data_IF_180204723439
#
_entry.id   IF_180204723439
#
_cell.length_a   1.000
_cell.length_b   1.000
_cell.length_c   1.000
_cell.angle_alpha   90.00
_cell.angle_beta   90.00
_cell.angle_gamma   90.00
#
_symmetry.space_group_name_H-M   'P 1'
#
loop_
_entity.id
_entity.type
_entity.pdbx_description
1 polymer ?
#
# COMPACT_ATOMS: atom_id res chain seq x y z
N UNK A 1 8.98 5.52 18.70
CA UNK A 1 8.03 4.36 18.80
C UNK A 1 8.64 3.14 19.69
N UNK A 2 9.24 2.71 19.87
CA UNK A 2 10.60 1.81 20.80
C UNK A 2 10.87 2.68 22.37
N UNK A 3 11.37 4.26 21.89
CA UNK A 3 11.79 4.55 23.16
C UNK A 3 9.85 4.54 24.59
N UNK A 4 9.19 4.85 23.12
CA UNK A 4 7.74 4.70 24.19
C UNK A 4 7.27 3.57 24.94
N UNK A 5 7.62 2.25 24.01
CA UNK A 5 7.54 1.00 24.57
C UNK A 5 8.30 0.71 25.98
N UNK A 6 9.22 0.96 25.87
CA UNK A 6 10.86 1.21 27.18
C UNK A 6 10.28 1.84 28.37
N UNK A 7 9.47 3.28 28.11
CA UNK A 7 9.45 3.97 29.05
C UNK A 7 7.80 3.88 29.82
N UNK A 8 6.77 3.11 28.85
CA UNK A 8 5.59 3.18 29.47
C UNK A 8 5.54 1.69 29.70
N UNK A 9 6.21 0.59 29.61
CA UNK A 9 6.40 -0.41 30.40
C UNK A 9 7.14 -0.07 31.74
N UNK A 10 8.07 0.68 32.22
CA UNK A 10 8.76 1.09 33.26
C UNK A 10 7.45 1.34 34.34
N UNK A 11 6.98 2.78 33.41
CA UNK A 11 5.57 3.59 34.15
C UNK A 11 4.43 2.83 34.73
N UNK A 12 4.37 1.53 33.83
CA UNK A 12 3.31 1.00 34.29
C UNK A 12 3.60 -0.34 35.36
N UNK A 13 4.96 -1.04 35.49
CA UNK A 13 5.60 -2.00 36.85
C UNK A 13 5.40 -0.34 37.91
N UNK A 14 5.43 0.70 38.06
CA UNK A 14 5.56 1.72 38.89
C UNK A 14 4.84 1.61 39.52
N UNK A 15 3.54 1.98 38.32
CA UNK A 15 2.08 2.64 38.94
C UNK A 15 1.05 1.23 39.76
N UNK A 16 1.67 0.20 38.64
CA UNK A 16 0.38 -1.26 39.34
C UNK A 16 0.77 -1.74 40.16
N UNK A 17 2.80 -1.84 40.48
CA UNK A 17 2.96 -2.29 41.48
C UNK A 17 3.25 -3.50 41.23
N UNK A 18 3.19 -3.64 39.83
CA UNK A 18 3.03 -5.71 39.48
C UNK A 18 3.87 -5.21 38.45
N UNK A 19 4.28 -6.54 37.63
CA UNK A 19 4.91 -6.82 36.04
C UNK A 19 3.75 -7.09 35.54
N UNK A 20 3.97 -6.47 34.05
CA UNK A 20 2.62 -6.48 33.59
C UNK A 20 3.05 -8.27 32.73
N UNK A 21 2.31 -9.19 32.39
CA UNK A 21 2.27 -10.34 31.79
C UNK A 21 2.70 -10.14 30.29
N UNK A 22 2.05 -9.41 29.61
CA UNK A 22 2.11 -9.55 27.99
C UNK A 22 2.67 -7.95 27.51
N UNK A 23 3.10 -7.50 25.99
CA UNK A 23 3.00 -6.54 25.55
C UNK A 23 2.21 -6.42 24.57
N UNK A 24 1.46 -5.49 23.37
CA UNK A 24 0.79 -5.59 22.65
C UNK A 24 1.07 -4.30 21.65
N UNK A 25 0.94 -4.62 20.50
CA UNK A 25 1.13 -3.87 19.55
C UNK A 25 -0.42 -3.48 18.92
N UNK A 26 -1.08 -2.46 18.37
CA UNK A 26 -2.36 -2.53 17.32
C UNK A 26 -1.80 -0.86 16.39
N UNK A 27 -1.73 -1.18 15.44
CA UNK A 27 -1.53 0.23 14.03
C UNK A 27 -1.52 -0.38 12.86
N UNK A 28 -2.14 0.68 12.21
CA UNK A 28 -3.01 0.75 10.79
C UNK A 28 -1.94 1.62 9.91
N UNK A 29 -1.63 1.57 8.65
CA UNK A 29 -0.95 2.51 7.60
C UNK A 29 0.48 2.32 8.14
N UNK A 30 0.94 3.94 8.31
CA UNK A 30 2.21 3.71 9.12
C UNK A 30 2.39 3.26 10.10
N UNK A 31 1.68 3.22 11.28
CA UNK A 31 1.23 1.71 12.26
C UNK A 31 1.50 0.69 12.51
N UNK A 32 1.27 0.33 11.19
CA UNK A 32 1.05 -1.06 10.39
C UNK A 32 2.72 -1.56 10.08
N UNK A 33 3.43 -0.28 9.53
CA UNK A 33 5.10 -0.23 9.12
C UNK A 33 5.59 -0.26 10.64
N UNK A 34 5.09 0.67 11.96
CA UNK A 34 5.85 0.30 12.63
C UNK A 34 5.90 -0.86 13.68
N UNK A 35 4.56 -1.32 13.59
CA UNK A 35 4.29 -2.73 13.90
C UNK A 35 5.08 -3.74 13.40
N UNK A 36 5.52 -4.04 12.13
CA UNK A 36 6.44 -4.68 11.43
C UNK A 36 8.06 -3.98 11.43
N UNK A 37 8.01 -2.89 12.06
CA UNK A 37 9.78 -2.56 12.44
C UNK A 37 9.90 -3.00 13.54
N UNK A 38 9.13 -3.19 14.53
CA UNK A 38 9.58 -3.42 15.89
C UNK A 38 9.70 -5.02 15.72
N UNK A 39 9.24 -6.06 14.66
CA UNK A 39 9.09 -7.52 14.96
C UNK A 39 10.71 -7.46 14.38
N UNK A 40 11.24 -6.67 13.28
CA UNK A 40 12.05 -6.88 12.38
C UNK A 40 13.54 -6.29 13.26
N UNK A 41 13.08 -5.58 13.69
CA UNK A 41 14.30 -4.82 14.82
C UNK A 41 14.17 -4.65 16.24
N UNK A 42 13.10 -4.48 17.12
CA UNK A 42 12.77 -4.82 18.23
C UNK A 42 12.19 -6.09 18.77
N UNK A 43 12.40 -7.31 19.03
CA UNK A 43 11.37 -8.58 18.92
C UNK A 43 11.09 -8.70 19.89
N UNK A 44 11.68 -7.84 21.21
CA UNK A 44 11.27 -7.80 22.75
C UNK A 44 10.68 -7.26 22.81
N UNK A 45 9.85 -6.40 21.82
CA UNK A 45 9.07 -5.08 22.77
C UNK A 45 7.61 -5.77 22.66
N UNK A 46 7.40 -6.31 22.19
CA UNK A 46 5.86 -7.31 21.79
C UNK A 46 5.69 -8.70 21.94
N UNK A 47 4.98 -9.11 22.78
CA UNK A 47 4.60 -10.36 22.57
C UNK A 47 3.59 -10.84 21.13
N UNK A 48 2.67 -9.36 21.12
CA UNK A 48 1.61 -9.33 19.69
C UNK A 48 1.30 -7.96 18.72
N UNK A 49 2.03 -8.38 17.47
CA UNK A 49 1.50 -7.15 17.22
C UNK A 49 0.50 -7.72 16.17
N UNK A 50 -0.78 -6.31 15.98
CA UNK A 50 -1.75 -6.45 15.03
C UNK A 50 -1.36 -5.14 13.69
N UNK A 51 -0.80 -5.50 12.60
CA UNK A 51 -0.47 -4.40 11.75
C UNK A 51 -1.43 -4.63 10.93
N UNK A 52 -2.20 -3.71 10.46
CA UNK A 52 -3.34 -3.30 9.37
C UNK A 52 -2.31 -2.11 8.53
N UNK A 53 -2.71 -2.69 7.03
CA UNK A 53 -2.26 -1.93 5.54
C UNK A 53 -1.02 -0.85 5.97
N UNK A 54 0.22 -1.81 5.95
CA UNK A 54 1.51 -1.94 6.65
C UNK A 54 2.27 -1.00 5.63
N UNK A 55 2.45 0.13 5.74
CA UNK A 55 3.16 1.01 4.85
C UNK A 55 4.49 1.02 4.80
N UNK A 56 5.16 -0.27 4.50
CA UNK A 56 6.01 -0.97 4.53
C UNK A 56 6.91 -1.03 2.77
N UNK A 57 8.03 -1.34 2.93
CA UNK A 57 8.96 -1.11 1.25
C UNK A 57 8.56 0.47 0.83
N UNK A 58 8.84 1.12 2.56
CA UNK A 58 8.35 2.77 2.46
C UNK A 58 8.82 3.46 1.61
N UNK A 59 10.18 3.36 0.67
CA UNK A 59 10.97 4.40 -0.05
C UNK A 59 9.56 4.50 -1.23
N UNK A 60 9.78 2.95 -1.74
CA UNK A 60 9.48 2.65 -2.90
C UNK A 60 7.68 2.73 -2.84
N UNK A 61 7.29 2.56 -1.80
CA UNK A 61 5.86 3.12 -1.68
C UNK A 61 5.54 4.65 -1.98
N UNK A 62 6.32 5.53 -1.59
CA UNK A 62 6.19 7.37 -1.58
C UNK A 62 6.18 7.41 -3.24
N UNK A 63 7.66 6.47 -3.46
CA UNK A 63 7.97 7.13 -5.11
C UNK A 63 6.85 6.23 -5.84
N UNK A 64 5.99 5.26 -5.27
CA UNK A 64 5.04 4.73 -6.44
C UNK A 64 4.00 6.40 -6.08
N UNK A 65 3.68 5.91 -5.08
CA UNK A 65 2.88 7.44 -5.04
C UNK A 65 3.09 8.60 -6.05
N UNK A 66 4.20 9.32 -6.44
CA UNK A 66 4.77 10.08 -7.20
C UNK A 66 4.46 9.91 -8.26
N UNK A 67 4.83 8.42 -8.78
CA UNK A 67 4.64 7.88 -10.17
C UNK A 67 3.54 8.21 -11.14
N UNK A 68 2.10 8.40 -10.25
CA UNK A 68 1.06 8.60 -10.64
C UNK A 68 0.34 9.87 -11.34
N UNK A 69 1.11 10.90 -11.02
CA UNK A 69 0.94 11.78 -11.34
C UNK A 69 1.76 12.70 -12.87
N UNK A 70 3.20 11.46 -13.10
CA UNK A 70 3.86 11.22 -14.38
C UNK A 70 2.89 10.57 -15.42
N UNK A 71 1.95 9.91 -14.75
CA UNK A 71 1.00 8.67 -15.93
C UNK A 71 -0.51 9.57 -15.87
N UNK A 72 -0.80 10.34 -15.38
CA UNK A 72 -1.98 11.05 -14.93
C UNK A 72 -1.90 12.39 -16.16
N UNK A 73 -0.94 12.90 -15.48
CA UNK A 73 -0.66 14.51 -15.82
C UNK A 73 -1.54 15.65 -15.06
N UNK A 74 -1.43 16.64 -15.36
CA UNK A 74 -2.70 17.30 -14.93
C UNK A 74 -3.89 17.68 -15.15
N UNK A 75 -5.17 18.32 -14.51
CA UNK A 75 -6.71 18.31 -15.11
C UNK A 75 -6.75 19.14 -16.64
N UNK A 76 -5.53 19.43 -17.35
CA UNK A 76 -5.91 19.73 -18.80
C UNK A 76 -5.12 18.83 -19.52
N UNK A 77 -4.28 17.68 -19.13
CA UNK A 77 -3.54 16.56 -19.98
C UNK A 77 -4.58 15.75 -20.74
N UNK A 78 -4.48 15.38 -21.72
CA UNK A 78 -5.14 14.23 -22.84
C UNK A 78 -5.36 13.09 -21.76
N UNK A 79 -4.54 12.80 -21.11
CA UNK A 79 -3.97 11.81 -20.18
C UNK A 79 -4.81 11.53 -18.82
N UNK A 80 -5.48 12.79 -18.28
CA UNK A 80 -6.07 12.79 -17.25
C UNK A 80 -7.73 12.22 -17.37
N UNK A 81 -7.89 11.82 -16.33
CA UNK A 81 -9.58 11.32 -15.80
C UNK A 81 -10.25 11.98 -14.91
N UNK A 82 -11.03 12.73 -14.83
CA UNK A 82 -11.35 13.12 -13.88
C UNK A 82 -12.50 12.11 -13.20
N UNK A 83 -12.90 12.81 -11.75
CA UNK A 83 -13.36 11.44 -10.92
C UNK A 83 -15.03 11.04 -11.50
N UNK A 84 -15.38 11.26 -12.16
CA UNK A 84 -16.59 10.89 -13.00
C UNK A 84 -16.28 9.66 -13.71
N UNK A 85 -15.16 10.10 -14.34
CA UNK A 85 -14.44 9.10 -15.42
C UNK A 85 -14.19 7.82 -14.73
N UNK A 86 -13.35 8.46 -13.65
CA UNK A 86 -12.90 7.00 -12.38
C UNK A 86 -14.17 6.11 -12.31
N UNK A 87 -15.44 6.52 -12.15
CA UNK A 87 -16.59 6.14 -11.57
C UNK A 87 -17.22 5.27 -13.01
N UNK A 88 -17.37 5.45 -14.05
CA UNK A 88 -17.15 5.08 -15.40
C UNK A 88 -16.19 3.64 -15.22
N UNK A 89 -15.04 3.53 -15.03
CA UNK A 89 -13.92 2.75 -15.46
C UNK A 89 -13.99 1.97 -13.98
N UNK A 90 -14.48 2.27 -12.79
CA UNK A 90 -14.93 1.55 -11.79
C UNK A 90 -15.79 0.59 -11.73
N UNK A 91 -17.12 0.71 -12.35
CA UNK A 91 -18.02 0.11 -13.23
C UNK A 91 -17.89 -0.59 -14.00
N UNK A 92 -17.03 -0.40 -15.18
CA UNK A 92 -17.02 -1.18 -15.87
C UNK A 92 -15.46 -2.60 -15.08
N UNK A 93 -14.92 -2.48 -14.35
CA UNK A 93 -14.12 -3.01 -13.84
C UNK A 93 -14.94 -4.03 -13.13
N UNK A 94 -15.80 -3.68 -12.20
CA UNK A 94 -16.68 -4.34 -11.45
C UNK A 94 -17.38 -5.38 -12.49
N UNK A 95 -18.10 -4.77 -13.14
CA UNK A 95 -18.76 -6.07 -14.32
C UNK A 95 -17.75 -6.85 -14.95
N UNK A 96 -16.45 -6.63 -14.77
CA UNK A 96 -15.22 -7.50 -15.48
C UNK A 96 -14.96 -8.47 -14.69
N UNK A 97 -15.24 -7.91 -13.26
CA UNK A 97 -14.31 -8.76 -11.95
C UNK A 97 -15.05 -8.64 -11.07
N UNK A 98 -16.76 -8.67 -10.66
CA UNK A 98 -17.43 -8.60 -9.34
C UNK A 98 -17.24 -10.33 -8.99
N UNK A 99 -17.95 -11.16 -10.31
CA UNK A 99 -18.34 -12.91 -10.87
C UNK A 99 -17.26 -13.43 -10.58
N UNK A 100 -16.16 -13.45 -10.33
CA UNK A 100 -14.67 -14.09 -10.32
C UNK A 100 -14.72 -14.69 -9.02
N UNK A 101 -15.21 -14.33 -7.96
CA UNK A 101 -15.63 -15.09 -6.48
C UNK A 101 -16.75 -16.45 -6.55
N UNK A 102 -17.59 -15.63 -7.60
CA UNK A 102 -18.60 -16.07 -7.38
C UNK A 102 -20.23 -15.67 -7.17
N UNK A 103 -20.03 -14.33 -6.48
CA UNK A 103 -20.97 -13.80 -6.05
C UNK A 103 -21.12 -12.13 -6.64
N UNK A 104 -22.16 -11.84 -7.00
CA UNK A 104 -22.44 -10.27 -7.94
C UNK A 104 -23.01 -9.48 -6.61
N UNK A 105 -22.24 -8.95 -6.09
CA UNK A 105 -22.46 -8.16 -4.78
C UNK A 105 -21.79 -7.02 -4.62
N UNK A 106 -20.84 -6.55 -5.84
CA UNK A 106 -20.33 -5.25 -5.68
C UNK A 106 -19.02 -5.33 -4.99
N UNK A 107 -18.11 -6.30 -4.35
CA UNK A 107 -16.86 -6.72 -4.06
C UNK A 107 -16.37 -7.66 -5.25
N UNK A 108 -14.76 -7.21 -5.02
CA UNK A 108 -13.92 -7.77 -5.80
C UNK A 108 -13.04 -8.86 -4.68
N UNK A 109 -13.50 -10.14 -4.23
CA UNK A 109 -13.28 -11.08 -3.18
C UNK A 109 -11.54 -11.09 -3.25
N UNK A 110 -10.89 -11.58 -4.51
CA UNK A 110 -9.58 -11.34 -4.77
C UNK A 110 -9.20 -10.91 -5.96
N UNK A 111 -8.51 -9.70 -5.92
CA UNK A 111 -8.25 -8.93 -6.86
C UNK A 111 -7.00 -9.32 -7.52
N UNK A 112 -6.27 -10.48 -7.19
CA UNK A 112 -5.31 -11.24 -7.86
C UNK A 112 -5.65 -11.84 -9.25
N UNK A 113 -6.96 -11.84 -8.84
CA UNK A 113 -8.40 -12.77 -9.92
C UNK A 113 -8.76 -12.05 -11.15
N UNK A 114 -8.30 -10.61 -10.66
CA UNK A 114 -8.93 -9.35 -11.42
C UNK A 114 -7.83 -8.82 -12.09
N UNK A 115 -7.86 -8.65 -13.70
CA UNK A 115 -6.63 -8.32 -14.88
C UNK A 115 -7.85 -7.16 -16.10
N UNK A 116 -8.95 -6.12 -15.41
CA UNK A 116 -9.63 -5.31 -16.23
C UNK A 116 -9.18 -5.34 -17.49
N UNK A 117 -9.49 -5.10 -18.77
CA UNK A 117 -9.50 -4.54 -19.70
C UNK A 117 -10.19 -2.59 -20.11
N UNK A 118 -9.49 -1.85 -20.09
CA UNK A 118 -9.66 -0.65 -20.04
C UNK A 118 -10.31 -0.31 -21.54
N UNK A 119 -10.01 -0.92 -22.19
CA UNK A 119 -10.29 -1.23 -24.04
C UNK A 119 -11.41 -1.13 -24.29
N UNK A 120 -12.56 -1.77 -23.49
CA UNK A 120 -13.90 -2.10 -23.21
C UNK A 120 -14.38 -0.39 -23.56
N UNK A 121 -14.23 0.45 -22.57
CA UNK A 121 -14.89 1.71 -22.41
C UNK A 121 -14.05 2.55 -23.65
N UNK A 122 -13.04 2.11 -24.65
CA UNK A 122 -12.78 3.14 -25.69
C UNK A 122 -13.95 4.07 -26.84
N UNK A 123 -13.90 5.05 -26.83
CA UNK A 123 -14.74 5.66 -27.87
C UNK A 123 -15.03 5.49 -29.04
N UNK A 124 -16.04 5.20 -29.13
CA UNK A 124 -15.75 4.95 -31.10
C UNK A 124 -15.92 6.35 -31.98
N UNK A 125 -15.87 6.57 -32.63
CA UNK A 125 -15.53 8.08 -33.30
C UNK A 125 -16.21 8.91 -33.96
N UNK A 126 -17.68 8.81 -33.18
CA UNK A 126 -18.81 9.66 -33.07
C UNK A 126 -19.61 9.67 -31.50
N UNK A 127 -18.86 9.22 -30.59
CA UNK A 127 -19.09 9.07 -29.22
C UNK A 127 -19.29 9.81 -28.71
N UNK A 128 -20.00 10.66 -27.69
CA UNK A 128 -19.95 11.41 -26.59
C UNK A 128 -18.72 11.27 -25.74
N UNK A 129 -17.83 11.59 -25.65
CA UNK A 129 -16.44 11.60 -24.75
C UNK A 129 -16.70 11.48 -23.31
N UNK A 130 -17.63 11.86 -22.56
CA UNK A 130 -18.58 11.89 -21.82
C UNK A 130 -18.57 10.63 -20.66
N UNK A 131 -18.92 9.36 -21.57
CA UNK A 131 -19.34 8.10 -21.27
C UNK A 131 -18.33 6.66 -21.45
N UNK A 132 -17.00 7.81 -22.24
CA UNK A 132 -16.34 6.51 -22.52
C UNK A 132 -14.93 7.29 -22.52
N UNK A 133 -13.79 6.60 -22.72
CA UNK A 133 -12.40 6.88 -23.09
C UNK A 133 -11.55 7.01 -23.76
N UNK A 134 -10.86 8.30 -23.87
CA UNK A 134 -10.16 8.74 -25.05
C UNK A 134 -8.80 7.00 -25.26
N UNK A 135 -8.29 7.12 -26.50
CA UNK A 135 -6.90 5.99 -26.51
C UNK A 135 -5.89 6.55 -25.13
N UNK A 136 -5.78 8.11 -25.03
CA UNK A 136 -4.81 8.36 -24.51
C UNK A 136 -5.57 7.71 -22.52
N UNK A 137 -6.42 7.97 -22.44
CA UNK A 137 -7.63 7.94 -20.73
C UNK A 137 -7.04 6.00 -20.88
N UNK A 138 -7.55 5.27 -21.99
CA UNK A 138 -7.47 3.34 -21.99
C UNK A 138 -6.16 3.33 -21.38
N UNK A 139 -4.75 4.33 -22.19
CA UNK A 139 -3.65 3.78 -21.42
C UNK A 139 -3.62 4.07 -20.20
N UNK A 140 -3.59 5.00 -19.52
CA UNK A 140 -3.30 5.75 -18.26
C UNK A 140 -4.16 4.70 -17.33
N UNK A 141 -5.12 4.25 -17.84
CA UNK A 141 -6.25 3.32 -16.67
C UNK A 141 -5.06 2.31 -16.53
N UNK A 142 -4.78 1.27 -17.81
CA UNK A 142 -3.35 0.59 -17.76
C UNK A 142 -2.57 0.47 -16.99
N UNK A 143 -1.72 1.58 -17.34
CA UNK A 143 -0.60 2.11 -16.35
C UNK A 143 -0.78 2.53 -14.79
N UNK A 144 -1.52 2.78 -14.81
CA UNK A 144 -2.29 3.21 -12.95
C UNK A 144 -2.22 1.68 -12.40
N UNK A 145 -3.05 0.47 -13.39
CA UNK A 145 -3.44 -0.61 -12.97
C UNK A 145 -2.00 -1.43 -13.08
N UNK A 146 -0.92 -1.06 -13.69
CA UNK A 146 0.26 -2.28 -13.98
C UNK A 146 1.45 -1.62 -12.53
N UNK A 147 2.27 -3.03 -12.64
CA UNK A 147 3.11 -2.46 -11.62
C UNK A 147 4.51 -1.56 -12.03
N UNK A 148 5.04 -0.38 -10.92
CA UNK A 148 5.65 0.31 -11.20
C UNK A 148 6.88 -0.05 -11.68
N UNK A 149 7.85 -0.40 -12.72
CA UNK A 149 8.56 -1.28 -12.95
C UNK A 149 9.84 -0.37 -13.22
N UNK A 150 11.18 -0.49 -12.84
CA UNK A 150 12.82 0.48 -12.82
C UNK A 150 12.95 0.36 -14.39
N UNK A 151 13.88 1.14 -13.67
CA UNK A 151 14.61 1.62 -15.32
C UNK A 151 15.79 -0.19 -15.77
N UNK A 152 15.61 -0.83 -14.71
CA UNK A 152 16.54 -2.37 -14.94
C UNK A 152 15.50 -3.28 -15.20
N UNK A 153 14.57 -3.30 -15.30
CA UNK A 153 12.93 -3.75 -15.56
C UNK A 153 13.03 -4.75 -14.35
N UNK A 154 13.03 -4.00 -13.06
CA UNK A 154 12.47 -4.89 -12.27
C UNK A 154 11.54 -4.42 -11.39
N UNK A 155 10.55 -4.85 -11.11
CA UNK A 155 9.21 -4.16 -9.95
C UNK A 155 9.63 -3.50 -8.91
N UNK A 156 9.71 -1.71 -8.87
CA UNK A 156 9.50 -1.15 -7.93
C UNK A 156 8.99 -1.51 -6.76
N UNK A 157 7.43 -1.35 -7.13
CA UNK A 157 6.16 -1.57 -6.42
C UNK A 157 5.31 -1.78 -7.31
N UNK A 158 4.60 -3.16 -6.58
CA UNK A 158 3.28 -3.82 -7.54
C UNK A 158 1.90 -2.69 -8.00
N UNK A 159 1.26 -3.08 -8.42
CA UNK A 159 0.11 -1.88 -9.24
C UNK A 159 -0.69 -1.89 -8.01
N UNK A 160 -1.53 -0.79 -8.07
CA UNK A 160 -3.07 -0.88 -7.55
C UNK A 160 -3.45 -2.04 -8.06
N UNK A 161 -4.18 -2.82 -6.54
CA UNK A 161 -5.48 -3.27 -6.82
C UNK A 161 -6.24 -3.00 -7.62
N UNK A 162 -7.15 -3.74 -8.40
CA UNK A 162 -8.75 -3.08 -9.39
C UNK A 162 -9.96 -3.50 -7.88
N UNK A 163 -10.19 -2.02 -8.25
CA UNK A 163 -11.77 -1.73 -6.95
C UNK A 163 -11.48 -0.35 -6.05
N UNK A 164 -10.05 -0.20 -5.97
CA UNK A 164 -9.50 1.01 -5.04
C UNK A 164 -9.91 2.37 -6.23
N UNK A 165 -10.01 2.33 -7.43
CA UNK A 165 -10.53 3.57 -8.19
C UNK A 165 -11.22 4.96 -7.90
N UNK A 166 -12.03 4.44 -7.03
CA UNK A 166 -12.74 5.89 -6.33
C UNK A 166 -12.08 6.69 -5.33
N UNK A 167 -11.82 5.87 -4.79
CA UNK A 167 -10.82 6.75 -3.61
C UNK A 167 -9.10 7.23 -3.91
N UNK A 168 -8.87 6.22 -4.76
CA UNK A 168 -7.77 6.91 -5.94
C UNK A 168 -7.58 8.13 -6.65
N UNK A 169 -9.33 8.13 -7.50
CA UNK A 169 -9.65 9.40 -7.66
C UNK A 169 -9.62 10.39 -7.43
N UNK A 170 -9.69 10.45 -5.76
CA UNK A 170 -10.01 11.95 -5.08
C UNK A 170 -8.18 12.43 -4.62
N UNK A 171 -7.35 11.28 -4.84
CA UNK A 171 -5.73 11.14 -4.11
C UNK A 171 -5.24 11.20 -5.27
N UNK A 172 -4.39 9.83 -5.43
CA UNK A 172 -3.42 9.67 -6.14
C UNK A 172 -3.76 9.96 -7.50
N UNK A 173 -4.71 10.49 -7.95
CA UNK A 173 -4.93 10.66 -9.74
C UNK A 173 -5.79 12.21 -9.84
N UNK A 174 -5.97 12.64 -8.47
CA UNK A 174 -6.59 13.92 -8.37
C UNK A 174 -5.83 15.28 -9.64
N UNK A 175 -4.91 14.62 -10.41
CA UNK A 175 -4.43 15.75 -11.22
C UNK A 175 -3.39 16.97 -10.65
N UNK A 176 -2.96 16.44 -9.54
CA UNK A 176 -1.64 16.91 -8.72
C UNK A 176 -0.71 16.00 -8.11
N UNK A 177 0.58 16.63 -8.04
CA UNK A 177 1.63 15.53 -7.61
C UNK A 177 0.96 15.11 -6.22
N UNK A 178 1.44 14.26 -5.46
CA UNK A 178 0.82 13.30 -4.14
C UNK A 178 1.46 14.42 -3.20
N UNK A 179 1.18 14.34 -2.07
CA UNK A 179 1.11 15.01 -0.74
C UNK A 179 2.48 14.73 -0.39
N UNK A 180 2.10 12.63 -0.45
CA UNK A 180 3.03 11.92 -0.11
C UNK A 180 4.51 12.06 -0.47
N UNK A 181 5.06 12.74 -1.72
CA UNK A 181 6.15 12.81 -1.90
C UNK A 181 6.51 14.06 -1.65
N UNK A 182 5.92 14.86 -1.58
CA UNK A 182 6.64 16.64 -1.40
C UNK A 182 7.41 16.82 -0.35
N UNK A 183 7.19 16.26 1.38
CA UNK A 183 7.66 16.58 2.43
C UNK A 183 9.24 15.83 1.89
N UNK A 184 8.65 14.38 1.67
CA UNK A 184 10.02 13.50 1.91
C UNK A 184 10.65 13.61 0.47
N UNK A 185 10.98 13.81 -0.20
CA UNK A 185 11.67 14.52 -1.45
C UNK A 185 12.41 15.63 -0.95
N UNK A 186 11.84 17.15 -0.60
CA UNK A 186 12.31 18.18 -0.01
C UNK A 186 12.90 18.45 1.35
N UNK A 187 13.00 17.62 2.03
CA UNK A 187 13.33 17.57 3.12
C UNK A 187 14.17 15.81 3.94
N UNK A 188 13.93 15.14 3.19
CA UNK A 188 14.73 13.95 3.51
C UNK A 188 15.60 13.49 2.74
N UNK A 189 15.32 13.29 1.14
CA UNK A 189 16.49 13.25 0.28
C UNK A 189 16.99 14.02 -0.42
N UNK A 190 16.50 15.15 -1.10
CA UNK A 190 17.02 16.39 -1.65
C UNK A 190 17.83 17.44 -0.43
N UNK A 191 16.88 17.22 1.11
CA UNK A 191 16.87 18.36 1.49
C UNK A 191 16.90 20.17 1.09
N UNK A 192 16.38 20.41 -0.15
CA UNK A 192 15.95 21.27 -1.17
C UNK A 192 14.46 21.69 -0.96
N UNK A 193 13.71 22.52 0.14
CA UNK A 193 12.58 23.22 0.36
C UNK A 193 11.77 23.56 -1.61
N UNK A 194 12.55 23.75 -2.31
CA UNK A 194 12.34 24.24 -3.18
C UNK A 194 12.38 22.95 -4.70
N UNK A 195 12.39 21.76 -4.32
CA UNK A 195 12.69 20.99 -5.07
C UNK A 195 10.62 20.59 -5.92
N UNK A 196 10.72 20.51 -6.84
CA UNK A 196 9.28 20.80 -7.46
C UNK A 196 8.54 19.22 -7.76
N UNK A 197 7.69 18.76 -7.28
CA UNK A 197 7.40 17.62 -7.27
C UNK A 197 6.67 17.23 -8.48
N UNK A 198 6.27 18.09 -9.08
CA UNK A 198 5.75 18.10 -10.48
C UNK A 198 6.78 17.55 -11.70
N UNK A 199 8.46 17.46 -11.18
CA UNK A 199 9.44 17.11 -12.12
C UNK A 199 9.96 15.42 -12.09
N UNK A 200 8.83 14.66 -10.60
CA UNK A 200 9.45 13.39 -10.27
C UNK A 200 9.40 12.66 -11.15
N UNK A 201 10.50 11.87 -11.05
CA UNK A 201 10.65 10.66 -12.35
C UNK A 201 11.28 9.24 -11.72
N UNK A 202 11.78 8.17 -12.25
CA UNK A 202 12.32 6.81 -11.73
C UNK A 202 13.57 7.42 -11.18
N UNK A 203 14.89 8.16 -11.70
CA UNK A 203 15.80 8.78 -10.76
C UNK A 203 15.46 9.36 -9.51
N UNK A 204 14.43 9.73 -9.44
CA UNK A 204 14.40 10.46 -7.79
C UNK A 204 13.78 8.88 -6.95
N UNK A 205 13.02 7.93 -7.63
CA UNK A 205 12.41 6.82 -6.96
C UNK A 205 13.85 5.75 -6.68
N UNK A 206 14.99 5.94 -7.73
CA UNK A 206 16.08 4.92 -7.65
C UNK A 206 16.91 5.42 -6.63
N UNK A 207 17.23 6.92 -6.26
CA UNK A 207 18.40 7.51 -5.60
C UNK A 207 17.01 7.31 -4.26
N UNK A 208 16.19 7.56 -3.54
CA UNK A 208 15.21 7.31 -2.71
C UNK A 208 15.64 6.17 -2.11
N UNK A 209 15.08 5.19 -2.48
CA UNK A 209 15.12 3.56 -2.57
C UNK A 209 16.94 3.35 -2.04
N UNK A 210 17.82 3.71 -2.40
CA UNK A 210 19.20 3.26 -2.32
C UNK A 210 19.61 4.36 -0.59
N UNK A 211 19.01 5.71 -0.71
CA UNK A 211 19.33 6.12 0.61
C UNK A 211 18.94 5.87 1.96
N UNK A 212 17.73 4.64 2.06
CA UNK A 212 17.02 4.26 2.47
C UNK A 212 17.52 4.66 4.20
N UNK A 213 17.29 5.92 4.34
CA UNK A 213 17.66 6.80 6.08
C UNK A 213 16.61 5.83 7.50
N UNK A 214 17.55 5.16 8.04
CA UNK A 214 17.62 4.21 9.08
C UNK A 214 16.57 3.28 8.61
N UNK A 215 17.00 2.57 7.71
CA UNK A 215 16.04 1.48 7.13
C UNK A 215 14.43 1.87 7.38
N UNK A 216 14.17 2.68 7.27
CA UNK A 216 12.47 3.36 6.93
C UNK A 216 12.08 2.29 6.24
N UNK A 217 12.68 1.40 4.69
CA UNK A 217 12.27 1.10 4.41
C UNK A 217 11.41 -0.43 4.92
N UNK A 218 11.95 -0.84 6.00
CA UNK A 218 11.04 -1.81 6.95
C UNK A 218 10.64 -3.33 6.19
N UNK A 219 11.68 -3.34 5.15
CA UNK A 219 11.23 -4.71 4.53
C UNK A 219 12.39 -5.68 4.38
N UNK A 220 12.52 -6.09 6.11
CA UNK A 220 13.78 -7.40 6.27
C UNK A 220 12.73 -8.51 6.24
N UNK A 221 12.85 -9.48 5.62
CA UNK A 221 12.18 -10.74 5.14
C UNK A 221 12.89 -11.50 6.72
N UNK A 222 13.60 -11.46 7.23
CA UNK A 222 14.32 -12.12 8.12
C UNK A 222 13.44 -11.74 9.64
N UNK A 223 12.95 -12.91 9.80
CA UNK A 223 12.25 -12.75 11.68
C UNK A 223 12.03 -13.70 12.46
N UNK A 224 13.30 -14.91 12.12
CA UNK A 224 13.90 -15.51 13.74
C UNK A 224 13.70 -14.92 14.80
N UNK A 225 14.60 -13.66 14.97
CA UNK A 225 14.72 -13.40 16.38
C UNK A 225 13.44 -13.23 16.66
N UNK A 226 12.29 -12.75 15.86
CA UNK A 226 11.01 -12.52 16.82
C UNK A 226 10.23 -13.79 17.54
N UNK A 227 10.18 -14.41 16.56
CA UNK A 227 9.75 -15.77 15.99
C UNK A 227 10.45 -16.67 17.51
N UNK A 228 11.79 -16.49 17.93
CA UNK A 228 12.64 -17.39 19.10
C UNK A 228 12.40 -16.68 19.79
N UNK A 229 12.00 -15.37 19.77
CA UNK A 229 11.24 -14.33 21.43
C UNK A 229 9.94 -14.93 21.85
N UNK A 230 9.16 -15.76 20.80
CA UNK A 230 7.58 -16.26 21.15
C UNK A 230 6.73 -15.11 20.25
N UNK A 231 7.16 -14.05 20.29
CA UNK A 231 6.47 -13.20 19.35
C UNK A 231 5.37 -13.66 17.79
N UNK A 232 4.03 -13.20 18.10
CA UNK A 232 2.95 -13.65 17.25
C UNK A 232 2.79 -12.35 16.49
N UNK A 233 2.42 -11.98 14.87
CA UNK A 233 2.41 -11.35 14.14
C UNK A 233 0.88 -11.30 13.44
N UNK A 234 0.18 -10.69 13.44
CA UNK A 234 -1.35 -10.92 12.42
C UNK A 234 -1.22 -9.40 11.69
N UNK A 235 -1.25 -9.56 10.44
CA UNK A 235 -1.25 -8.67 9.92
C UNK A 235 -2.64 -8.53 8.39
N UNK A 236 -2.84 -7.55 8.35
CA UNK A 236 -4.07 -7.54 7.67
C UNK A 236 -4.43 -6.78 6.49
N UNK A 237 -4.92 -6.33 5.23
CA UNK A 237 -4.74 -5.11 4.33
C UNK A 237 -6.29 -5.44 3.97
N UNK A 238 -6.64 -4.33 3.18
CA UNK A 238 -8.20 -3.72 2.63
C UNK A 238 -7.85 -4.64 1.27
N UNK A 239 -8.75 -5.11 0.67
CA UNK A 239 -8.52 -5.36 -0.73
C UNK A 239 -9.25 -4.14 -1.95
N UNK A 240 -9.62 -2.94 -1.01
CA UNK A 240 -9.78 -2.13 -1.75
C UNK A 240 -9.07 -0.93 -1.22
N UNK A 241 -7.70 -0.95 -0.55
CA UNK A 241 -6.92 -0.13 -0.18
C UNK A 241 -6.90 1.18 -1.19
N UNK A 242 -6.88 2.75 -1.11
CA UNK A 242 -6.23 3.72 -2.41
C UNK A 242 -5.66 3.97 -1.79
N UNK A 243 -5.15 4.16 -0.51
CA UNK A 243 -3.48 4.55 -0.40
C UNK A 243 -2.21 3.88 -0.17
N UNK A 244 -2.17 2.56 0.05
CA UNK A 244 -1.10 1.40 0.35
C UNK A 244 -1.79 0.30 -0.49
N UNK A 245 -1.07 -0.13 -1.38
CA UNK A 245 -1.63 -1.77 -2.23
C UNK A 245 -1.71 -2.78 -1.60
N UNK A 246 -2.61 -3.27 -1.65
CA UNK A 246 -2.78 -4.52 -0.86
C UNK A 246 -1.95 -5.82 -1.47
N UNK A 247 -1.88 -5.85 -2.88
CA UNK A 247 -0.60 -6.81 -3.06
C UNK A 247 0.85 -6.36 -2.11
N UNK A 248 1.13 -5.66 -1.79
CA UNK A 248 2.77 -5.28 -1.56
C UNK A 248 2.88 -6.10 0.25
N UNK A 249 1.59 -6.31 0.72
CA UNK A 249 1.54 -7.21 2.28
C UNK A 249 1.52 -8.43 1.83
N UNK A 250 1.31 -8.88 0.56
CA UNK A 250 0.97 -10.61 -0.36
C UNK A 250 3.03 -10.71 -0.14
N UNK A 251 3.39 -9.74 -1.16
CA UNK A 251 4.58 -9.82 -1.71
C UNK A 251 5.45 -9.36 -0.57
N UNK A 252 5.27 -9.04 1.05
CA UNK A 252 6.00 -9.07 2.17
C UNK A 252 5.55 -10.29 2.49
N UNK A 253 4.84 -10.72 2.36
CA UNK A 253 4.65 -12.19 3.08
C UNK A 253 5.17 -13.28 2.48
N UNK A 254 5.48 -12.94 0.88
CA UNK A 254 6.22 -14.76 0.29
C UNK A 254 7.64 -13.82 0.60
N UNK A 255 7.59 -12.83 0.44
CA UNK A 255 9.37 -12.25 0.95
C UNK A 255 9.79 -12.83 2.23
N UNK A 256 9.24 -12.88 3.19
CA UNK A 256 9.39 -13.74 4.38
C UNK A 256 9.51 -15.15 4.23
N UNK A 257 8.33 -15.56 3.41
CA UNK A 257 8.98 -17.11 3.54
C UNK A 257 9.68 -17.77 2.79
N UNK A 258 10.49 -17.08 1.67
CA UNK A 258 11.20 -17.42 0.93
C UNK A 258 12.88 -16.87 1.82
N UNK A 259 12.93 -16.03 2.64
CA UNK A 259 14.29 -15.71 2.98
C UNK A 259 14.40 -16.32 4.21
N UNK A 260 13.20 -16.70 5.43
CA UNK A 260 13.33 -17.40 6.47
C UNK A 260 13.62 -19.24 5.85
N UNK A 261 13.20 -19.53 4.46
CA UNK A 261 12.90 -20.88 3.90
C UNK A 261 11.69 -21.90 4.56
N UNK A 262 10.64 -21.02 5.00
CA UNK A 262 9.76 -21.72 5.67
C UNK A 262 8.43 -21.46 4.35
N UNK A 263 7.73 -22.62 4.46
CA UNK A 263 6.07 -22.70 3.68
C UNK A 263 5.63 -21.73 4.34
N UNK A 264 4.31 -21.73 4.11
CA UNK A 264 2.68 -21.11 4.97
C UNK A 264 2.64 -21.80 6.12
N UNK A 265 2.47 -22.97 6.37
CA UNK A 265 2.44 -23.71 7.48
C UNK A 265 3.27 -23.76 8.37
N UNK A 266 4.25 -23.30 8.33
CA UNK A 266 5.73 -22.91 9.16
C UNK A 266 5.57 -21.55 9.59
N UNK A 267 5.52 -20.82 8.97
CA UNK A 267 4.67 -19.54 9.41
C UNK A 267 3.65 -19.11 10.20
N UNK A 268 2.40 -20.03 9.93
CA UNK A 268 1.02 -19.82 10.93
C UNK A 268 1.35 -19.59 11.66
N UNK A 269 2.48 -20.45 12.62
CA UNK A 269 2.80 -20.64 14.46
C UNK A 269 3.04 -19.03 14.98
N UNK A 270 3.67 -18.15 13.73
CA UNK A 270 4.27 -16.80 14.12
C UNK A 270 3.46 -15.72 13.14
N UNK A 271 3.30 -15.90 12.33
CA UNK A 271 3.58 -14.68 11.32
C UNK A 271 2.14 -15.16 10.40
N UNK A 272 0.85 -14.46 10.33
CA UNK A 272 -0.46 -14.87 9.67
C UNK A 272 -0.53 -13.35 9.02
N UNK A 273 -1.01 -13.48 7.30
CA UNK A 273 -1.25 -12.78 6.85
C UNK A 273 -3.18 -12.72 6.71
N UNK A 274 -3.92 -11.59 6.43
CA UNK A 274 -5.72 -11.99 6.41
C UNK A 274 -5.52 -10.87 4.63
N UNK A 275 -6.41 -11.35 4.21
CA UNK A 275 -6.76 -10.51 3.28
C UNK A 275 -8.47 -10.37 3.75
N UNK A 276 -8.46 -8.53 3.79
CA UNK A 276 -9.62 -8.04 4.40
C UNK A 276 -10.46 -7.47 3.42
N UNK A 277 -11.98 -7.95 3.14
CA UNK A 277 -12.69 -7.68 1.51
C UNK A 277 -13.20 -6.34 1.21
N UNK A 278 -13.27 -5.86 2.33
CA UNK A 278 -14.12 -3.98 2.37
C UNK A 278 -13.42 -3.44 3.39
N UNK A 279 -11.72 -2.71 2.96
CA UNK A 279 -11.47 -2.01 4.17
C UNK A 279 -10.86 -0.49 3.20
N UNK A 280 -11.23 0.24 2.71
CA UNK A 280 -11.38 2.29 2.60
C UNK A 280 -11.70 2.60 4.13
N UNK A 281 -10.78 3.46 4.59
CA UNK A 281 -10.49 3.65 5.92
C UNK A 281 -11.71 4.36 5.67
N UNK A 282 -13.20 4.44 5.39
CA UNK A 282 -14.10 4.83 5.68
C UNK A 282 -14.86 3.98 7.09
N UNK A 283 -14.58 5.01 8.57
CA UNK A 283 -14.94 4.25 9.88
C UNK A 283 -16.00 3.38 9.43
N UNK A 284 -15.86 2.18 9.55
CA UNK A 284 -16.71 1.74 9.97
C UNK A 284 -17.20 1.72 11.57
N UNK A 285 -18.49 1.86 11.46
CA UNK A 285 -19.24 2.09 13.23
C UNK A 285 -19.28 0.31 13.09
N UNK A 286 -17.96 -0.17 14.09
CA UNK A 286 -18.21 -1.16 14.73
C UNK A 286 -18.83 -0.96 15.95
N UNK A 287 -20.17 -0.96 15.85
CA UNK A 287 -20.78 -0.75 17.28
C UNK A 287 -20.86 -2.65 17.80
N UNK A 288 -19.90 -2.63 18.93
CA UNK A 288 -19.58 -3.80 19.66
C UNK A 288 -21.21 -3.79 20.47
#
# INVERSE_FOLDING_TARGET
MHTGVVVGKEMANLFYRRPYTKSYYLGCSTGGRQGLYAAQEFPNDFDGILAGSPAIDRNALVAWNGHFFGITGNSTSPTFLSAAKWAIVHTEIMRQCDDLDGALDGIIEDPTLCYPRPEALQCAPSMNTSTCLTSDQVLTVRAVLSDYIGEDLKPIFPRLQPGAELGASTSAFAGAPSPYIVDWYRYVVYQNASWDPASFNIKDATYAIKLNPANIATFKGNLSAFQSAGGKVLVYHGQQDDVITSPNTARYYNHVSNVMGLPSEDLDPFFRFFRGHRETLRTANITF
#
